data_IF_090105976974
#
_entry.id   IF_090105976974
#
_cell.length_a   1.000
_cell.length_b   1.000
_cell.length_c   1.000
_cell.angle_alpha   90.00
_cell.angle_beta   90.00
_cell.angle_gamma   90.00
#
_symmetry.space_group_name_H-M   'P 1'
#
loop_
_entity.id
_entity.type
_entity.pdbx_description
1 polymer ?
#
# COMPACT_ATOMS: atom_id res chain seq x y z
N UNK A 1 26.57 6.47 37.66
CA UNK A 1 25.61 5.37 37.85
C UNK A 1 24.13 5.57 37.57
N UNK A 2 23.73 5.43 37.46
CA UNK A 2 21.89 5.70 37.35
C UNK A 2 21.26 4.39 36.01
N UNK A 3 20.37 4.45 36.60
CA UNK A 3 19.92 2.73 35.97
C UNK A 3 19.10 3.21 34.37
N UNK A 4 18.98 2.70 33.57
CA UNK A 4 17.89 2.46 32.52
C UNK A 4 16.49 2.57 32.61
N UNK A 5 15.62 3.57 32.21
CA UNK A 5 14.14 3.45 32.16
C UNK A 5 13.58 2.17 31.61
N UNK A 6 12.56 2.11 32.51
CA UNK A 6 11.67 0.61 31.84
C UNK A 6 10.85 0.89 30.89
N UNK A 7 10.76 0.08 29.75
CA UNK A 7 10.43 0.48 28.85
C UNK A 7 8.95 -0.36 29.18
N UNK A 8 7.73 0.34 29.95
CA UNK A 8 6.34 -0.37 29.99
C UNK A 8 5.55 -0.58 28.99
N UNK A 9 5.29 -1.64 28.85
CA UNK A 9 4.67 -2.66 27.58
C UNK A 9 3.13 -1.97 27.71
N UNK A 10 2.43 -1.53 27.25
CA UNK A 10 1.06 -1.32 26.91
C UNK A 10 0.36 -1.24 26.02
N UNK A 11 -0.89 -2.47 25.79
CA UNK A 11 -1.52 -3.10 24.67
C UNK A 11 -2.46 -1.84 24.31
N UNK A 12 -2.27 -1.30 22.80
CA UNK A 12 -3.75 -0.56 22.37
C UNK A 12 -5.05 -1.62 22.53
N UNK A 13 -5.54 -1.12 23.83
CA UNK A 13 -6.91 -1.87 23.84
C UNK A 13 -7.92 -0.96 23.59
N UNK A 14 -8.61 -1.98 22.05
CA UNK A 14 -9.60 -1.28 20.63
C UNK A 14 -11.21 -1.83 21.82
N UNK A 15 -10.95 -1.74 22.29
CA UNK A 15 -12.68 -2.31 23.10
C UNK A 15 -13.51 -1.39 23.72
N UNK A 16 -13.02 0.10 23.13
CA UNK A 16 -14.02 1.40 23.99
C UNK A 16 -15.09 2.19 22.65
N UNK A 17 -14.86 1.74 21.38
CA UNK A 17 -15.74 2.11 20.38
C UNK A 17 -16.35 1.83 19.97
N UNK A 18 -17.57 0.99 20.68
CA UNK A 18 -18.51 0.64 19.79
C UNK A 18 -19.52 1.75 19.73
N UNK A 19 -20.14 2.15 18.25
CA UNK A 19 -21.54 2.39 17.93
C UNK A 19 -21.63 3.92 18.47
N UNK A 20 -22.22 4.96 17.01
CA UNK A 20 -23.34 5.42 16.63
C UNK A 20 -23.44 5.17 15.09
N UNK A 21 -24.60 4.49 14.91
CA UNK A 21 -24.90 4.14 13.45
C UNK A 21 -25.63 5.57 12.64
N UNK A 22 -24.75 5.73 11.31
CA UNK A 22 -25.02 7.17 10.62
C UNK A 22 -24.68 6.81 9.43
N UNK A 23 -25.28 5.74 8.76
CA UNK A 23 -25.45 4.71 7.58
C UNK A 23 -26.63 5.81 6.80
N UNK A 24 -27.84 6.37 7.23
CA UNK A 24 -29.24 6.36 6.06
C UNK A 24 -29.14 7.58 5.78
N UNK A 25 -27.90 8.94 5.77
CA UNK A 25 -28.19 10.14 5.18
C UNK A 25 -27.61 10.38 4.19
N UNK A 26 -26.70 9.97 3.38
CA UNK A 26 -26.12 10.23 2.43
C UNK A 26 -26.53 9.95 1.04
N UNK A 27 -27.73 9.54 0.89
CA UNK A 27 -28.14 9.25 -0.35
C UNK A 27 -29.42 10.06 -1.12
N UNK A 28 -29.43 11.59 -0.41
CA UNK A 28 -29.88 12.63 -0.72
C UNK A 28 -29.84 13.96 -1.25
N UNK A 29 -28.30 13.91 -1.26
CA UNK A 29 -27.25 15.21 -2.15
C UNK A 29 -26.52 14.68 -2.83
N UNK A 30 -27.23 15.57 -4.03
CA UNK A 30 -26.35 16.02 -5.25
C UNK A 30 -27.30 15.22 -6.43
N UNK A 31 -27.85 15.38 -7.63
CA UNK A 31 -28.03 14.30 -8.54
C UNK A 31 -27.27 15.06 -9.94
N UNK A 32 -26.22 15.79 -9.86
CA UNK A 32 -24.86 16.14 -10.56
C UNK A 32 -23.83 15.57 -11.35
N UNK A 33 -23.58 14.61 -10.68
CA UNK A 33 -21.83 13.60 -10.49
C UNK A 33 -22.33 12.41 -11.20
N UNK A 34 -23.73 12.08 -11.76
CA UNK A 34 -23.82 10.91 -12.34
C UNK A 34 -23.48 11.01 -13.78
N UNK A 35 -23.54 12.19 -14.42
CA UNK A 35 -23.18 12.28 -15.82
C UNK A 35 -22.10 11.99 -16.42
N UNK A 36 -21.11 12.07 -15.91
CA UNK A 36 -19.64 12.48 -15.91
C UNK A 36 -18.86 11.44 -16.42
N UNK A 37 -19.99 9.89 -15.37
CA UNK A 37 -18.65 9.13 -15.37
C UNK A 37 -19.26 8.26 -17.07
N UNK A 38 -20.43 8.29 -17.19
CA UNK A 38 -20.62 7.53 -19.15
C UNK A 38 -20.07 8.43 -20.23
N UNK A 39 -19.61 9.56 -19.50
CA UNK A 39 -19.17 10.20 -21.17
C UNK A 39 -17.10 9.77 -21.17
N UNK A 40 -16.82 9.58 -20.22
CA UNK A 40 -15.72 8.62 -20.48
C UNK A 40 -15.57 7.34 -20.82
N UNK A 41 -16.60 6.27 -20.37
CA UNK A 41 -16.91 5.43 -20.98
C UNK A 41 -16.98 4.98 -22.56
N UNK A 42 -17.65 6.22 -23.16
CA UNK A 42 -18.15 6.47 -24.79
C UNK A 42 -16.71 6.45 -24.95
N UNK A 43 -16.42 7.48 -24.37
CA UNK A 43 -14.55 7.80 -25.04
C UNK A 43 -13.76 6.92 -25.19
N UNK A 44 -13.58 6.28 -24.16
CA UNK A 44 -12.99 4.85 -24.22
C UNK A 44 -13.71 3.57 -25.61
N UNK A 45 -14.59 3.56 -25.65
CA UNK A 45 -15.10 2.85 -26.67
C UNK A 45 -15.39 3.01 -27.84
N UNK A 46 -14.62 4.57 -28.15
CA UNK A 46 -14.41 4.56 -29.68
C UNK A 46 -12.73 4.75 -29.65
N UNK A 47 -11.86 4.58 -28.83
CA UNK A 47 -10.42 4.86 -29.17
C UNK A 47 -9.75 3.59 -29.24
N UNK A 48 -10.90 2.07 -29.54
CA UNK A 48 -9.97 1.41 -29.75
C UNK A 48 -10.37 0.52 -30.63
N UNK A 49 -8.92 1.19 -32.02
CA UNK A 49 -9.71 0.90 -33.50
C UNK A 49 -8.99 -1.10 -33.11
N UNK A 50 -10.40 -1.34 -33.72
CA UNK A 50 -9.84 -2.63 -34.13
C UNK A 50 -9.14 -2.88 -35.42
N UNK A 51 -7.55 -3.88 -35.32
CA UNK A 51 -7.07 -3.73 -36.49
C UNK A 51 -7.50 -4.37 -37.58
N UNK A 52 -8.95 -4.77 -37.87
CA UNK A 52 -9.32 -5.67 -38.85
C UNK A 52 -10.60 -5.37 -39.59
N UNK A 53 -10.75 -4.01 -39.50
CA UNK A 53 -11.49 -3.20 -40.23
C UNK A 53 -11.51 -2.45 -40.75
N UNK A 54 -10.46 -2.57 -41.78
CA UNK A 54 -9.63 -1.69 -43.00
C UNK A 54 -9.97 -3.37 -43.93
N UNK A 55 -10.87 -4.04 -44.33
CA UNK A 55 -11.61 -4.84 -45.70
C UNK A 55 -13.07 -4.57 -45.61
N UNK A 56 -13.25 -3.83 -46.58
CA UNK A 56 -14.81 -3.52 -47.15
C UNK A 56 -14.19 -2.47 -48.23
N UNK A 57 -13.95 -3.25 -48.90
CA UNK A 57 -14.68 -2.49 -50.59
C UNK A 57 -15.52 -1.63 -50.82
N UNK A 58 -14.75 -0.57 -51.62
CA UNK A 58 -14.89 0.37 -51.94
C UNK A 58 -15.86 0.45 -53.71
N UNK A 59 -17.39 -0.06 -53.05
CA UNK A 59 -18.14 -0.34 -54.98
C UNK A 59 -18.18 1.41 -55.20
N UNK A 60 -17.78 1.57 -56.24
CA UNK A 60 -17.94 2.42 -57.48
C UNK A 60 -18.13 1.72 -58.55
N UNK A 61 -19.26 2.13 -58.97
CA UNK A 61 -20.12 1.88 -60.42
C UNK A 61 -19.52 2.25 -61.49
N UNK A 62 -18.82 1.16 -62.09
CA UNK A 62 -18.05 1.61 -63.58
C UNK A 62 -18.78 1.07 -64.45
N UNK A 63 -19.53 2.74 -64.87
CA UNK A 63 -20.44 2.88 -66.73
C UNK A 63 -19.18 2.55 -67.88
N UNK A 64 -19.69 1.23 -68.58
CA UNK A 64 -19.61 1.00 -69.71
C UNK A 64 -19.96 -0.51 -70.45
N UNK A 65 -20.75 -0.56 -71.71
CA UNK A 65 -21.58 -1.67 -72.07
C UNK A 65 -20.85 -2.80 -72.82
N UNK A 66 -21.48 -3.96 -73.13
CA UNK A 66 -21.46 -4.82 -74.13
C UNK A 66 -20.30 -5.94 -74.27
N UNK A 67 -19.68 -7.00 -74.67
CA UNK A 67 -20.71 -8.19 -75.40
C UNK A 67 -19.97 -9.34 -75.18
N UNK A 68 -21.04 -10.21 -75.17
CA UNK A 68 -20.74 -12.09 -75.11
C UNK A 68 -19.45 -12.73 -74.91
N UNK A 69 -19.30 -13.88 -74.44
CA UNK A 69 -19.16 -14.89 -75.04
C UNK A 69 -17.85 -15.88 -74.03
N UNK A 70 -18.31 -16.95 -73.87
CA UNK A 70 -17.85 -18.29 -73.87
C UNK A 70 -16.47 -18.58 -72.90
N UNK A 71 -16.99 -19.38 -72.00
CA UNK A 71 -16.09 -20.84 -71.87
C UNK A 71 -14.70 -21.13 -71.16
N UNK A 72 -14.98 -22.19 -70.19
CA UNK A 72 -14.07 -23.32 -70.02
C UNK A 72 -12.75 -23.29 -69.02
N UNK A 73 -12.65 -23.94 -68.50
CA UNK A 73 -11.95 -24.90 -68.04
C UNK A 73 -10.71 -24.50 -66.66
N UNK A 74 -10.79 -25.35 -65.85
CA UNK A 74 -9.98 -26.11 -65.13
C UNK A 74 -9.59 -25.76 -63.58
N UNK A 75 -9.45 -26.68 -62.71
CA UNK A 75 -8.79 -26.96 -60.75
C UNK A 75 -7.35 -27.12 -61.05
N UNK A 76 -6.88 -26.57 -60.23
CA UNK A 76 -5.07 -26.24 -59.74
C UNK A 76 -5.03 -26.44 -58.38
N UNK A 77 -4.56 -27.36 -57.59
CA UNK A 77 -3.90 -27.64 -56.47
C UNK A 77 -4.23 -27.11 -54.72
N UNK A 78 -4.04 -27.95 -54.04
CA UNK A 78 -3.79 -27.22 -52.80
C UNK A 78 -1.99 -26.75 -52.18
N UNK A 79 -3.07 -25.50 -51.54
CA UNK A 79 -0.90 -25.31 -51.18
C UNK A 79 -0.59 -25.50 -49.66
N UNK A 80 0.72 -26.40 -49.57
CA UNK A 80 0.80 -26.82 -47.86
C UNK A 80 1.73 -25.42 -47.40
N UNK A 81 1.10 -24.89 -46.37
CA UNK A 81 1.63 -24.22 -45.03
C UNK A 81 0.92 -24.18 -43.73
N UNK A 82 0.72 -25.22 -43.16
CA UNK A 82 0.17 -25.56 -41.71
C UNK A 82 1.09 -24.81 -41.29
N UNK A 83 0.97 -23.55 -40.65
CA UNK A 83 1.51 -22.41 -39.66
C UNK A 83 0.28 -22.21 -38.61
N UNK A 84 0.36 -22.81 -38.06
CA UNK A 84 -0.96 -23.33 -36.66
C UNK A 84 -0.06 -22.28 -36.19
N UNK A 85 -0.41 -20.82 -36.18
CA UNK A 85 -0.09 -19.72 -34.63
C UNK A 85 -0.82 -19.85 -33.55
N UNK A 86 -0.14 -21.11 -32.82
CA UNK A 86 -0.55 -20.94 -31.36
C UNK A 86 0.17 -19.55 -30.57
N UNK A 87 -0.96 -18.74 -30.24
CA UNK A 87 -1.29 -17.91 -29.79
C UNK A 87 -0.58 -18.27 -27.99
N UNK A 88 0.66 -18.25 -27.65
CA UNK A 88 0.99 -18.28 -26.40
C UNK A 88 0.94 -16.53 -26.26
N UNK A 89 -0.03 -16.12 -25.00
CA UNK A 89 -0.07 -14.91 -24.88
C UNK A 89 0.12 -14.66 -23.42
N UNK A 90 0.48 -15.57 -22.29
CA UNK A 90 1.07 -15.19 -21.34
C UNK A 90 2.68 -15.64 -20.58
N UNK A 91 3.31 -16.29 -21.64
CA UNK A 91 4.57 -16.16 -21.42
C UNK A 91 5.74 -14.91 -21.22
N UNK A 92 5.23 -13.84 -21.84
CA UNK A 92 5.61 -12.47 -21.46
C UNK A 92 5.11 -11.87 -20.07
N UNK A 93 4.38 -12.30 -19.03
CA UNK A 93 4.76 -11.39 -18.24
C UNK A 93 4.91 -12.32 -16.90
N UNK A 94 5.96 -11.33 -15.95
CA UNK A 94 6.59 -11.93 -15.25
C UNK A 94 5.63 -12.78 -14.11
N UNK A 95 6.68 -13.71 -13.39
CA UNK A 95 5.43 -13.94 -12.51
C UNK A 95 5.97 -13.42 -11.04
N UNK A 96 4.21 -13.38 -10.49
CA UNK A 96 4.93 -12.47 -9.10
C UNK A 96 5.14 -13.63 -8.03
N UNK A 97 6.35 -13.41 -7.81
CA UNK A 97 6.83 -14.53 -6.39
C UNK A 97 7.09 -13.97 -5.27
N UNK A 98 6.32 -14.49 -3.79
CA UNK A 98 6.20 -14.48 -2.69
C UNK A 98 7.15 -14.94 -1.99
N UNK A 99 8.26 -14.55 -1.56
CA UNK A 99 9.30 -14.88 -1.31
C UNK A 99 10.18 -14.44 -0.01
N UNK A 100 10.81 -15.28 1.39
CA UNK A 100 11.63 -15.14 2.29
C UNK A 100 12.58 -14.82 1.83
N UNK A 101 12.84 -13.76 1.79
CA UNK A 101 14.61 -12.90 1.19
C UNK A 101 15.75 -13.11 2.15
N UNK A 102 16.32 -14.29 1.67
CA UNK A 102 17.59 -14.59 2.15
C UNK A 102 18.78 -13.63 1.80
N UNK A 103 18.83 -13.86 0.80
CA UNK A 103 19.53 -12.64 0.06
C UNK A 103 19.72 -10.83 0.48
N UNK A 104 21.55 -10.62 0.59
CA UNK A 104 21.53 -9.38 1.67
C UNK A 104 20.98 -8.69 0.43
N UNK A 105 21.09 -8.35 -1.08
CA UNK A 105 21.08 -7.60 -1.69
C UNK A 105 18.72 -7.54 -2.03
N UNK A 106 18.19 -8.57 -1.51
CA UNK A 106 17.03 -8.62 -1.70
C UNK A 106 16.54 -7.79 -0.18
N UNK A 107 17.14 -8.08 0.72
CA UNK A 107 16.97 -7.16 1.64
C UNK A 107 17.42 -5.96 2.03
N UNK A 108 18.17 -5.57 1.24
CA UNK A 108 18.38 -4.22 1.12
C UNK A 108 17.39 -3.57 0.18
N UNK A 109 17.12 -4.08 -0.89
CA UNK A 109 15.99 -3.15 -2.00
C UNK A 109 14.80 -3.57 -1.03
N UNK A 110 14.25 -4.62 0.02
CA UNK A 110 13.33 -4.32 0.67
C UNK A 110 13.10 -3.34 1.33
N UNK A 111 14.59 -2.84 2.23
CA UNK A 111 14.43 -1.74 3.36
C UNK A 111 14.32 -0.33 1.98
N UNK A 112 14.95 -0.32 1.07
CA UNK A 112 14.88 1.21 0.22
C UNK A 112 13.28 1.06 -0.11
N UNK A 113 12.60 0.06 -0.41
CA UNK A 113 11.19 -0.06 -0.52
C UNK A 113 10.33 1.01 0.65
N UNK A 114 10.69 0.04 1.64
CA UNK A 114 10.40 1.06 2.85
C UNK A 114 10.56 2.19 3.08
N UNK A 115 11.93 1.74 3.34
CA UNK A 115 12.54 3.72 3.16
C UNK A 115 12.01 4.84 2.06
N UNK A 116 11.59 4.49 1.21
CA UNK A 116 10.94 5.03 0.20
C UNK A 116 9.46 5.44 0.28
N UNK A 117 9.00 4.39 1.03
CA UNK A 117 7.52 4.37 1.48
C UNK A 117 7.62 5.93 2.55
N UNK A 118 8.21 5.95 3.13
CA UNK A 118 8.34 6.86 4.22
C UNK A 118 8.76 8.44 3.64
N UNK A 119 9.49 8.51 3.07
CA UNK A 119 9.75 9.59 1.71
C UNK A 119 8.71 9.85 1.13
N UNK A 120 8.39 8.91 0.99
CA UNK A 120 6.55 9.46 0.05
C UNK A 120 5.25 9.84 1.51
N UNK A 121 5.14 9.09 2.43
CA UNK A 121 4.67 10.11 3.62
C UNK A 121 4.94 11.14 3.95
N UNK A 122 6.43 11.86 3.57
CA UNK A 122 6.63 13.34 3.96
C UNK A 122 6.40 14.37 2.56
N UNK A 123 5.94 13.29 1.62
CA UNK A 123 5.50 14.29 0.37
C UNK A 123 3.90 14.46 0.26
N UNK A 124 3.23 14.18 1.16
CA UNK A 124 1.55 13.06 1.34
C UNK A 124 1.80 14.42 2.86
N UNK A 125 2.40 14.50 3.51
CA UNK A 125 2.18 15.39 4.64
C UNK A 125 2.03 16.84 4.35
N UNK A 126 3.34 17.12 3.17
CA UNK A 126 3.63 18.17 2.89
C UNK A 126 2.30 18.76 1.93
N UNK A 127 1.32 17.80 1.15
CA UNK A 127 0.19 17.97 0.32
C UNK A 127 -0.64 18.82 1.28
N UNK A 128 -1.10 17.21 2.36
CA UNK A 128 -1.93 17.42 3.76
C UNK A 128 -1.94 18.92 4.33
N UNK A 129 -0.94 19.62 4.39
CA UNK A 129 -0.75 21.02 4.94
C UNK A 129 -0.70 22.13 4.37
N UNK A 130 -0.37 21.38 3.06
CA UNK A 130 -0.54 23.00 2.03
C UNK A 130 -2.04 23.22 1.19
N UNK A 131 -2.82 22.49 1.72
CA UNK A 131 -4.32 22.55 1.55
C UNK A 131 -5.53 21.98 2.72
N UNK A 132 -4.54 22.36 3.56
CA UNK A 132 -5.58 22.32 5.24
C UNK A 132 -6.20 23.75 5.98
N UNK A 133 -7.47 24.12 5.55
CA UNK A 133 -7.81 25.39 6.10
C UNK A 133 -7.37 26.05 6.92
N UNK A 134 -6.96 25.91 7.98
CA UNK A 134 -5.91 26.45 8.72
C UNK A 134 -4.58 27.07 8.33
N UNK A 135 -3.43 26.32 8.24
CA UNK A 135 -2.49 27.05 7.05
C UNK A 135 -3.06 27.99 6.01
N UNK A 136 -4.09 27.87 5.02
CA UNK A 136 -4.22 28.56 4.54
C UNK A 136 -4.90 29.71 4.80
N UNK A 137 -5.81 30.21 5.77
CA UNK A 137 -6.30 31.14 6.41
C UNK A 137 -5.25 31.87 7.11
N UNK A 138 -4.17 31.10 7.70
CA UNK A 138 -3.13 32.19 7.94
C UNK A 138 -2.38 33.03 7.00
N UNK A 139 -1.89 31.83 5.92
CA UNK A 139 -1.48 32.70 4.43
C UNK A 139 -2.57 33.19 3.61
N UNK A 140 -3.94 33.36 4.07
CA UNK A 140 -4.32 34.70 3.41
C UNK A 140 -4.47 35.77 3.68
N UNK A 141 -4.42 35.66 5.27
CA UNK A 141 -4.18 36.60 6.49
C UNK A 141 -3.04 37.72 6.11
N UNK A 142 -1.66 36.60 6.08
CA UNK A 142 -0.55 37.09 5.16
C UNK A 142 -0.47 38.38 4.54
N UNK A 143 -1.01 37.36 3.56
CA UNK A 143 -1.33 37.69 2.20
C UNK A 143 -1.75 39.23 1.37
N UNK A 144 -3.32 39.49 2.82
CA UNK A 144 -3.82 40.58 2.92
C UNK A 144 -2.72 41.89 3.26
N UNK A 145 -2.60 41.68 4.96
CA UNK A 145 -1.24 42.37 5.25
C UNK A 145 -0.22 42.90 4.31
N UNK A 146 0.58 41.95 3.61
CA UNK A 146 1.16 42.26 2.72
C UNK A 146 1.02 43.40 1.86
N UNK A 147 -0.41 42.98 1.34
CA UNK A 147 -0.89 44.03 -0.07
C UNK A 147 -1.06 45.08 0.52
N UNK A 148 -1.72 45.28 2.02
CA UNK A 148 -2.10 46.69 2.34
C UNK A 148 -0.76 47.47 2.40
N UNK A 149 0.33 47.09 3.07
CA UNK A 149 1.73 47.31 3.31
C UNK A 149 1.95 48.30 2.03
N UNK A 150 2.40 47.34 0.70
CA UNK A 150 3.29 47.59 -0.60
C UNK A 150 2.49 48.33 -1.43
N UNK A 151 0.87 48.50 -1.37
CA UNK A 151 -0.16 48.62 -2.30
C UNK A 151 0.38 49.76 -3.01
N UNK A 152 1.98 50.62 -2.71
CA UNK A 152 1.83 52.06 -3.20
C UNK A 152 2.78 51.81 -4.64
N UNK A 153 3.35 50.65 -4.68
CA UNK A 153 4.41 50.03 -5.14
C UNK A 153 4.28 48.53 -6.06
N UNK A 154 4.02 48.19 -7.18
CA UNK A 154 3.47 47.20 -7.85
C UNK A 154 4.98 45.99 -7.34
N UNK A 155 5.94 46.86 -7.83
CA UNK A 155 7.20 45.93 -7.63
C UNK A 155 7.67 45.40 -6.46
N UNK A 156 7.33 46.09 -5.02
CA UNK A 156 7.74 45.73 -3.55
C UNK A 156 6.13 44.99 -3.24
N UNK A 157 4.97 45.41 -4.14
CA UNK A 157 3.94 43.95 -3.39
C UNK A 157 4.19 42.71 -4.73
N UNK A 158 4.73 42.81 -5.39
CA UNK A 158 4.54 40.83 -5.97
C UNK A 158 6.29 40.54 -5.32
N UNK A 159 6.86 41.50 -5.26
CA UNK A 159 8.18 40.58 -4.51
C UNK A 159 7.95 40.55 -3.16
N UNK A 160 6.73 41.03 -2.60
CA UNK A 160 6.91 40.74 -0.48
C UNK A 160 5.62 39.64 -0.94
N UNK A 161 4.46 39.46 -1.72
CA UNK A 161 3.29 38.34 -1.96
C UNK A 161 4.63 36.72 -2.43
N UNK A 162 5.45 37.07 -3.13
CA UNK A 162 6.11 35.84 -3.17
C UNK A 162 7.19 35.74 -2.32
N UNK A 163 7.49 36.72 -1.31
CA UNK A 163 7.87 36.36 -0.11
C UNK A 163 7.67 35.68 1.06
N UNK A 164 6.34 36.00 1.31
CA UNK A 164 4.93 35.47 2.10
C UNK A 164 4.89 33.89 1.45
N UNK A 165 4.64 33.92 0.10
CA UNK A 165 4.53 32.37 -0.54
C UNK A 165 5.56 31.39 -0.25
N UNK A 166 6.74 31.92 -0.31
CA UNK A 166 7.84 31.31 -0.37
C UNK A 166 7.95 30.93 1.11
N UNK A 167 7.99 31.72 2.18
CA UNK A 167 8.22 31.48 3.58
C UNK A 167 7.37 30.71 3.66
N UNK A 168 6.13 30.60 3.24
CA UNK A 168 4.70 29.58 3.81
C UNK A 168 5.32 28.28 3.60
N UNK A 169 5.81 27.67 2.18
CA UNK A 169 6.50 26.53 1.50
C UNK A 169 7.60 26.12 2.68
N UNK A 170 8.77 26.81 2.86
CA UNK A 170 9.27 26.58 3.85
C UNK A 170 9.11 25.84 5.08
N UNK A 171 8.31 26.88 5.19
CA UNK A 171 7.96 26.58 6.95
C UNK A 171 7.06 25.20 6.75
N UNK A 172 6.25 24.72 5.63
CA UNK A 172 5.54 23.63 5.55
C UNK A 172 7.25 22.26 5.35
N UNK A 173 8.49 23.05 4.35
CA UNK A 173 8.70 21.83 4.32
C UNK A 173 9.41 21.27 5.56
N UNK A 174 9.78 22.80 6.87
CA UNK A 174 10.37 22.87 7.59
C UNK A 174 9.81 21.58 8.98
N UNK A 175 8.60 21.87 8.74
CA UNK A 175 7.82 21.03 9.69
C UNK A 175 7.84 19.19 9.12
N UNK A 176 8.00 19.04 7.83
CA UNK A 176 7.78 17.84 7.36
C UNK A 176 8.93 17.24 7.60
N UNK A 177 10.54 17.65 7.73
CA UNK A 177 11.72 17.35 7.64
C UNK A 177 11.62 16.43 8.90
N UNK A 178 10.92 16.40 9.67
CA UNK A 178 11.46 15.14 10.43
C UNK A 178 11.01 13.45 9.95
N UNK A 179 10.62 13.65 8.54
CA UNK A 179 10.18 12.14 7.93
C UNK A 179 11.34 11.78 7.60
N UNK A 180 12.42 12.57 7.15
CA UNK A 180 13.88 12.70 6.55
C UNK A 180 14.45 11.86 7.77
N UNK A 181 14.68 11.66 8.87
CA UNK A 181 15.56 10.60 9.88
C UNK A 181 14.97 9.43 10.08
N UNK A 182 13.94 9.36 9.79
CA UNK A 182 12.90 8.48 10.37
C UNK A 182 12.80 6.91 8.96
N UNK A 183 13.38 8.03 7.85
CA UNK A 183 13.52 7.24 6.30
C UNK A 183 15.05 6.60 6.85
N UNK A 184 16.14 7.09 6.77
CA UNK A 184 17.11 7.57 7.35
C UNK A 184 17.27 5.71 8.23
N UNK A 185 16.53 5.98 9.50
CA UNK A 185 16.52 5.20 10.44
C UNK A 185 16.37 3.39 9.85
N UNK A 186 15.41 3.46 8.68
CA UNK A 186 15.16 2.35 8.01
C UNK A 186 16.22 1.50 7.44
N UNK A 187 17.16 1.16 8.27
CA UNK A 187 18.84 0.78 7.43
C UNK A 187 18.59 -0.75 8.45
N UNK A 188 19.94 -1.51 8.31
CA UNK A 188 19.87 -2.86 8.48
C UNK A 188 20.20 -2.75 9.57
N UNK A 189 19.74 -1.92 10.85
CA UNK A 189 19.94 -1.76 12.21
C UNK A 189 18.28 -1.98 12.40
N UNK A 190 17.45 -1.51 11.55
CA UNK A 190 15.91 -1.64 11.40
C UNK A 190 15.58 -3.62 12.29
N UNK A 191 16.33 -3.60 10.95
CA UNK A 191 16.20 -5.66 10.97
C UNK A 191 16.23 -6.22 11.95
N UNK A 192 18.03 -5.45 12.35
CA UNK A 192 19.05 -5.96 13.69
C UNK A 192 19.27 -5.08 14.59
N UNK A 193 18.08 -5.08 16.05
CA UNK A 193 18.29 -3.70 16.77
C UNK A 193 19.33 -4.79 17.65
N UNK A 194 20.30 -5.21 18.06
CA UNK A 194 20.99 -5.69 18.78
C UNK A 194 22.69 -6.54 17.96
N UNK A 195 23.56 -5.63 17.70
CA UNK A 195 24.62 -6.05 16.99
C UNK A 195 25.42 -7.00 17.21
N UNK A 196 25.39 -7.25 18.75
CA UNK A 196 26.39 -7.99 19.31
C UNK A 196 25.43 -9.71 20.05
N UNK A 197 23.78 -10.06 19.47
CA UNK A 197 23.59 -11.23 19.96
C UNK A 197 23.80 -12.14 19.40
N UNK A 198 24.42 -13.28 20.08
CA UNK A 198 25.06 -14.40 19.31
C UNK A 198 24.20 -15.07 19.05
N UNK A 199 23.14 -14.94 19.28
CA UNK A 199 21.69 -16.11 18.64
C UNK A 199 21.50 -15.55 17.66
N UNK A 200 20.77 -16.49 16.60
CA UNK A 200 20.53 -15.76 15.14
C UNK A 200 18.60 -15.80 15.09
N UNK A 201 18.36 -15.61 16.56
CA UNK A 201 16.98 -15.45 17.19
C UNK A 201 16.16 -14.65 17.15
N UNK A 202 16.80 -13.62 16.72
CA UNK A 202 16.26 -11.92 17.28
C UNK A 202 16.36 -11.13 15.78
N UNK A 203 16.92 -11.82 14.21
CA UNK A 203 16.58 -11.40 13.25
C UNK A 203 15.62 -11.26 13.13
N UNK A 204 14.81 -9.76 12.58
CA UNK A 204 13.38 -9.67 12.17
C UNK A 204 13.68 -10.45 10.53
N UNK A 205 12.44 -10.91 10.59
CA UNK A 205 12.03 -12.02 9.06
C UNK A 205 11.59 -10.91 8.14
N UNK A 206 12.07 -11.09 6.66
CA UNK A 206 12.38 -9.94 5.62
C UNK A 206 11.35 -10.86 4.61
N UNK A 207 10.01 -10.76 4.16
CA UNK A 207 9.23 -11.25 3.12
C UNK A 207 9.48 -10.21 2.19
N UNK A 208 9.40 -10.31 0.70
CA UNK A 208 9.21 -9.75 -0.43
C UNK A 208 8.37 -10.40 -1.38
N UNK A 209 7.74 -9.40 -2.15
CA UNK A 209 7.50 -9.81 -3.37
C UNK A 209 8.09 -9.40 -4.63
N UNK A 210 8.40 -10.00 -5.18
CA UNK A 210 8.99 -9.99 -6.90
C UNK A 210 8.46 -9.87 -8.03
N UNK A 211 8.73 -9.12 -8.74
CA UNK A 211 7.73 -8.94 -10.17
C UNK A 211 8.70 -8.88 -11.22
N UNK A 212 9.39 -10.26 -11.64
CA UNK A 212 10.33 -10.17 -12.48
C UNK A 212 11.80 -10.29 -11.58
N UNK A 213 12.57 -9.37 -12.20
CA UNK A 213 13.65 -8.93 -10.99
C UNK A 213 13.63 -7.88 -9.63
N UNK A 214 12.39 -6.97 -10.21
CA UNK A 214 12.18 -6.15 -9.19
C UNK A 214 11.60 -6.49 -8.20
N UNK A 215 11.64 -6.23 -6.41
CA UNK A 215 10.85 -6.34 -5.55
C UNK A 215 9.91 -4.98 -5.62
N UNK A 216 8.84 -5.40 -5.39
CA UNK A 216 7.32 -4.58 -5.48
C UNK A 216 6.47 -4.55 -4.36
N UNK A 217 6.88 -5.64 -3.50
CA UNK A 217 6.15 -5.23 -1.96
C UNK A 217 7.19 -5.70 -1.21
N UNK A 218 7.49 -5.47 0.09
CA UNK A 218 8.12 -5.73 1.46
C UNK A 218 7.36 -5.72 2.68
N UNK A 219 7.33 -6.90 3.49
CA UNK A 219 7.17 -6.72 4.55
C UNK A 219 8.53 -7.23 5.93
N UNK A 220 8.04 -6.49 6.84
CA UNK A 220 9.61 -7.45 8.27
C UNK A 220 8.26 -7.40 9.22
N UNK A 221 8.59 -8.96 9.79
CA UNK A 221 8.10 -9.71 10.47
C UNK A 221 9.04 -10.20 11.27
N UNK A 222 8.68 -9.80 12.84
CA UNK A 222 9.18 -10.38 13.71
C UNK A 222 8.32 -11.21 14.43
N UNK A 223 9.03 -12.14 15.19
CA UNK A 223 8.65 -13.67 15.22
C UNK A 223 9.23 -13.79 16.60
N UNK A 224 7.78 -13.79 18.16
CA UNK A 224 8.02 -13.54 19.08
C UNK A 224 7.52 -15.53 20.01
N UNK A 225 7.97 -16.53 19.48
CA UNK A 225 7.83 -17.75 20.07
C UNK A 225 7.19 -17.75 21.27
N UNK A 226 5.98 -18.31 21.47
CA UNK A 226 5.57 -18.52 23.19
C UNK A 226 6.80 -19.12 23.64
N UNK A 227 7.16 -18.45 24.75
CA UNK A 227 8.59 -19.39 25.84
C UNK A 227 7.92 -20.00 26.58
N UNK A 228 7.77 -21.41 26.70
CA UNK A 228 7.27 -22.22 27.55
C UNK A 228 7.50 -22.25 29.21
N UNK A 229 6.34 -21.40 29.52
CA UNK A 229 6.11 -20.74 30.68
C UNK A 229 6.70 -22.58 31.96
N UNK A 230 8.07 -22.13 32.06
CA UNK A 230 8.56 -23.35 33.04
C UNK A 230 7.66 -23.95 34.10
N UNK A 231 6.52 -24.36 34.21
CA UNK A 231 5.91 -24.71 35.07
C UNK A 231 6.60 -25.20 36.70
N UNK A 232 6.89 -24.78 37.24
CA UNK A 232 7.44 -25.43 38.58
C UNK A 232 6.84 -26.52 39.31
N UNK A 233 7.09 -28.02 38.63
CA UNK A 233 6.47 -28.84 39.46
C UNK A 233 6.02 -28.24 40.97
N UNK A 234 5.57 -28.34 41.50
CA UNK A 234 5.23 -27.89 42.81
C UNK A 234 3.64 -27.73 42.92
N UNK A 235 2.71 -28.97 43.59
CA UNK A 235 1.63 -28.97 44.22
C UNK A 235 0.06 -28.43 43.94
N UNK A 236 -0.71 -29.19 43.60
CA UNK A 236 -2.11 -29.14 44.38
C UNK A 236 -2.70 -28.10 44.42
N UNK A 237 -3.80 -28.42 43.82
CA UNK A 237 -5.59 -27.57 44.63
C UNK A 237 -6.21 -26.36 43.74
N UNK A 238 -7.54 -27.27 43.80
CA UNK A 238 -8.13 -26.85 42.10
C UNK A 238 -8.93 -25.16 42.85
N UNK A 239 -9.29 -24.39 42.19
CA UNK A 239 -10.20 -23.76 41.69
C UNK A 239 -10.61 -23.30 40.46
N UNK A 240 -11.81 -23.49 39.46
CA UNK A 240 -12.29 -23.17 38.82
C UNK A 240 -12.45 -21.50 38.63
N UNK A 241 -11.62 -20.89 37.74
CA UNK A 241 -11.58 -19.46 37.55
C UNK A 241 -11.15 -19.06 35.27
N UNK A 242 -12.96 -18.91 34.99
CA UNK A 242 -12.67 -18.52 33.69
C UNK A 242 -12.35 -17.00 33.44
N UNK A 243 -10.87 -17.89 32.78
CA UNK A 243 -10.45 -16.73 32.33
C UNK A 243 -9.37 -17.11 30.78
N UNK A 244 -10.07 -17.00 29.95
CA UNK A 244 -9.23 -16.85 28.59
C UNK A 244 -8.03 -16.47 28.25
N UNK A 245 -7.05 -16.96 28.32
CA UNK A 245 -5.86 -15.96 28.20
C UNK A 245 -4.91 -16.86 28.29
N UNK A 246 -4.28 -18.21 28.19
CA UNK A 246 -2.99 -18.79 28.06
C UNK A 246 -2.75 -18.40 26.58
N UNK A 247 -1.99 -18.09 25.92
CA UNK A 247 -1.37 -17.92 24.21
C UNK A 247 -1.06 -19.38 24.47
N UNK A 248 -1.57 -19.85 23.96
CA UNK A 248 -0.80 -21.67 23.27
C UNK A 248 -0.31 -21.65 22.07
N UNK A 249 0.53 -20.17 21.48
CA UNK A 249 1.37 -20.07 20.27
C UNK A 249 1.37 -18.40 20.98
N UNK A 250 2.71 -18.44 19.77
CA UNK A 250 3.77 -17.31 19.73
C UNK A 250 2.98 -15.90 19.19
N UNK A 251 3.46 -14.91 19.13
CA UNK A 251 3.47 -13.75 18.13
C UNK A 251 4.25 -13.63 16.55
N UNK A 252 3.39 -13.07 16.10
CA UNK A 252 4.17 -12.35 15.12
C UNK A 252 4.07 -10.93 14.72
N UNK A 253 5.03 -10.00 14.87
CA UNK A 253 4.58 -8.71 15.18
C UNK A 253 5.18 -8.05 13.60
N UNK A 254 4.50 -7.01 13.18
CA UNK A 254 4.43 -6.49 11.13
C UNK A 254 5.19 -5.19 12.03
N UNK A 255 6.12 -5.11 11.40
CA UNK A 255 7.12 -4.05 11.78
C UNK A 255 7.22 -2.87 10.58
N UNK A 256 7.05 -3.66 9.47
CA UNK A 256 6.95 -2.99 7.90
C UNK A 256 6.21 -3.71 6.89
N UNK A 257 4.95 -2.47 6.32
CA UNK A 257 4.64 -3.44 5.57
C UNK A 257 4.28 -2.28 3.90
N UNK A 258 4.62 -2.66 2.62
CA UNK A 258 4.41 -1.60 2.38
C UNK A 258 4.65 -2.37 1.01
N UNK A 259 3.76 -1.57 0.08
CA UNK A 259 3.91 -2.23 -1.71
C UNK A 259 4.89 -0.93 -2.41
N UNK A 260 5.20 -0.78 -3.88
CA UNK A 260 5.36 0.27 -4.60
C UNK A 260 4.39 0.37 -5.61
N UNK A 261 4.12 1.66 -5.18
CA UNK A 261 2.92 2.39 -5.78
C UNK A 261 2.09 1.73 -6.74
N UNK A 262 2.48 2.24 -8.03
CA UNK A 262 2.33 1.14 -9.26
C UNK A 262 1.91 -0.46 -8.91
N UNK A 263 2.02 -1.23 -8.15
CA UNK A 263 1.46 -2.13 -7.63
C UNK A 263 0.03 -2.19 -6.71
N UNK A 264 -0.05 -1.06 -5.83
CA UNK A 264 -1.22 -0.70 -4.92
C UNK A 264 -2.08 -0.84 -6.02
N UNK A 265 -2.99 -1.83 -4.82
CA UNK A 265 -4.79 -2.08 -5.72
C UNK A 265 -4.46 -2.86 -6.23
N UNK A 266 -3.52 -3.65 -6.35
CA UNK A 266 -3.45 -5.15 -7.16
C UNK A 266 -3.34 -6.12 -6.51
N UNK A 267 -3.51 -6.53 -4.97
CA UNK A 267 -3.62 -7.66 -4.02
C UNK A 267 -2.43 -7.91 -3.44
N UNK A 268 -1.43 -7.55 -4.08
CA UNK A 268 -0.07 -7.77 -3.84
C UNK A 268 -0.20 -7.87 -2.50
N UNK A 269 -0.53 -6.55 -1.53
CA UNK A 269 -0.17 -5.92 -0.42
C UNK A 269 -0.71 -7.31 0.64
N UNK A 270 -2.35 -7.60 0.08
CA UNK A 270 -2.57 -8.85 0.96
C UNK A 270 -2.20 -9.98 0.92
N UNK A 271 -1.73 -10.39 -0.71
CA UNK A 271 -0.90 -11.52 -0.26
C UNK A 271 0.00 -11.45 0.10
N UNK A 272 1.29 -10.45 0.16
CA UNK A 272 2.63 -10.84 1.68
C UNK A 272 1.61 -10.29 3.18
N UNK A 273 0.59 -10.35 3.67
CA UNK A 273 -0.25 -10.48 4.83
C UNK A 273 -0.95 -11.70 4.62
N UNK A 274 -0.88 -12.45 3.79
CA UNK A 274 -1.89 -13.98 4.02
C UNK A 274 -0.04 -14.90 4.36
N UNK A 275 0.81 -14.56 3.74
CA UNK A 275 2.31 -15.20 4.16
C UNK A 275 3.07 -14.72 5.20
N UNK A 276 2.68 -13.51 5.47
CA UNK A 276 3.28 -13.60 7.02
C UNK A 276 2.12 -14.45 8.28
N UNK A 277 1.09 -14.49 7.77
CA UNK A 277 0.00 -15.15 8.94
C UNK A 277 0.38 -16.54 8.80
N UNK A 278 0.75 -17.12 7.47
CA UNK A 278 1.18 -18.79 7.49
C UNK A 278 2.96 -18.57 7.98
N UNK A 279 3.56 -18.02 7.49
CA UNK A 279 5.21 -18.57 8.59
C UNK A 279 4.86 -18.58 9.99
N UNK A 280 4.09 -17.13 10.40
CA UNK A 280 4.28 -17.05 11.72
C UNK A 280 3.26 -18.38 12.96
N UNK A 281 2.22 -18.87 12.10
CA UNK A 281 1.83 -20.21 12.19
C UNK A 281 2.91 -21.26 12.15
N UNK A 282 3.38 -21.31 11.26
CA UNK A 282 4.27 -22.54 10.55
C UNK A 282 5.36 -22.60 11.91
N UNK A 283 6.10 -21.35 12.13
CA UNK A 283 6.96 -21.39 13.38
C UNK A 283 6.26 -21.29 14.42
N UNK A 284 5.60 -20.53 15.08
CA UNK A 284 4.81 -19.66 16.42
C UNK A 284 4.35 -20.43 16.51
N UNK A 285 3.37 -21.64 15.65
CA UNK A 285 2.27 -22.77 16.09
C UNK A 285 0.78 -22.46 15.71
N UNK A 286 0.10 -22.83 15.82
CA UNK A 286 -1.30 -23.00 14.83
C UNK A 286 -2.10 -21.49 15.56
N UNK A 287 -2.29 -21.49 16.80
CA UNK A 287 -2.71 -20.13 17.54
C UNK A 287 -2.25 -19.26 17.47
N UNK A 288 -1.12 -19.26 16.95
CA UNK A 288 -0.43 -17.91 17.15
C UNK A 288 -0.83 -16.46 16.70
N UNK A 289 -1.08 -15.26 16.80
CA UNK A 289 -1.56 -14.01 16.78
C UNK A 289 -0.69 -13.32 15.81
N UNK A 290 -1.17 -12.87 15.17
CA UNK A 290 -0.35 -11.70 14.14
C UNK A 290 -1.19 -10.55 14.16
N UNK A 291 -0.20 -9.26 14.12
CA UNK A 291 -0.33 -7.79 14.61
C UNK A 291 0.03 -7.00 14.06
N UNK A 292 0.16 -5.46 13.73
CA UNK A 292 1.33 -4.63 13.49
C UNK A 292 1.93 -4.43 14.80
N UNK A 293 2.65 -4.27 15.05
CA UNK A 293 3.90 -3.46 16.08
C UNK A 293 3.29 -1.99 15.85
N UNK A 294 3.28 -1.42 17.40
CA UNK A 294 2.57 -0.03 18.01
C UNK A 294 3.39 1.00 17.13
N UNK A 295 5.04 0.70 17.52
CA UNK A 295 5.90 1.64 16.59
C UNK A 295 6.44 1.07 15.32
N UNK A 296 5.64 0.64 13.73
CA UNK A 296 5.59 0.18 12.85
C UNK A 296 6.39 1.36 11.73
N UNK A 297 7.14 1.00 11.02
CA UNK A 297 7.75 2.00 9.85
C UNK A 297 7.03 2.87 9.65
N UNK A 298 5.56 2.49 9.18
CA UNK A 298 4.50 3.52 8.69
C UNK A 298 3.38 4.19 9.58
N UNK A 299 3.79 4.01 10.65
CA UNK A 299 2.73 4.61 12.20
C UNK A 299 3.49 5.72 12.92
N UNK A 300 4.85 6.32 12.52
CA UNK A 300 5.50 7.38 13.01
C UNK A 300 4.83 8.50 12.30
N UNK A 301 4.12 9.29 13.42
CA UNK A 301 3.49 10.81 12.68
C UNK A 301 4.31 11.85 13.43
N UNK A 302 5.10 12.81 12.57
CA UNK A 302 5.73 13.75 12.56
C UNK A 302 4.77 15.07 12.56
N UNK A 303 3.88 14.91 12.53
CA UNK A 303 2.92 15.75 12.37
C UNK A 303 1.98 16.43 13.83
N UNK A 304 1.36 17.21 14.18
CA UNK A 304 0.24 17.30 15.01
C UNK A 304 -0.96 15.88 14.88
N UNK A 305 -1.69 15.51 15.62
CA UNK A 305 -3.03 14.73 15.35
C UNK A 305 -3.75 15.33 14.14
N UNK A 306 -4.20 16.56 14.26
CA UNK A 306 -5.08 17.00 13.47
C UNK A 306 -4.89 16.73 12.37
N UNK A 307 -3.72 16.76 11.52
CA UNK A 307 -3.10 16.98 10.41
C UNK A 307 -2.97 15.42 9.89
N UNK A 308 -2.71 14.52 10.73
CA UNK A 308 -2.72 13.28 10.10
C UNK A 308 -3.88 12.00 10.20
N UNK A 309 -5.17 12.58 9.82
CA UNK A 309 -6.57 12.28 9.27
C UNK A 309 -6.53 11.16 8.54
N UNK A 310 -5.47 11.32 7.75
CA UNK A 310 -5.26 10.71 5.63
C UNK A 310 -4.35 9.43 6.74
N UNK A 311 -3.23 9.74 7.35
CA UNK A 311 -2.63 8.76 8.18
C UNK A 311 -2.80 7.43 8.54
N UNK A 312 -4.39 8.27 9.43
CA UNK A 312 -4.46 7.26 10.31
C UNK A 312 -5.82 6.61 9.44
N UNK A 313 -6.26 7.19 8.61
CA UNK A 313 -7.20 6.38 7.38
C UNK A 313 -6.73 5.18 6.62
N UNK A 314 -5.21 5.34 6.25
CA UNK A 314 -4.58 4.14 5.71
C UNK A 314 -4.15 3.10 6.96
N UNK A 315 -3.76 3.52 8.42
CA UNK A 315 -3.39 2.69 9.39
C UNK A 315 -4.86 1.70 9.79
N UNK A 316 -5.89 2.51 9.79
CA UNK A 316 -7.28 1.98 10.04
C UNK A 316 -7.36 0.53 9.04
N UNK A 317 -7.39 0.81 7.53
CA UNK A 317 -7.35 0.53 6.42
C UNK A 317 -6.27 -0.87 6.54
N UNK A 318 -5.55 -0.72 6.94
CA UNK A 318 -4.33 -1.45 6.86
C UNK A 318 -4.64 -2.53 8.15
N UNK A 319 -4.85 -2.24 9.23
CA UNK A 319 -5.63 -2.81 10.63
C UNK A 319 -6.85 -3.78 10.19
N UNK A 320 -7.65 -3.36 9.12
CA UNK A 320 -8.89 -4.15 8.72
C UNK A 320 -8.21 -5.13 7.82
N UNK A 321 -7.71 -4.15 6.88
CA UNK A 321 -7.23 -5.42 5.67
C UNK A 321 -6.35 -6.78 6.44
N UNK A 322 -5.45 -6.69 7.54
CA UNK A 322 -5.06 -7.79 8.20
C UNK A 322 -5.73 -8.77 8.55
N UNK A 323 -7.18 -8.04 9.83
CA UNK A 323 -8.02 -9.08 10.09
C UNK A 323 -8.88 -9.50 9.04
N UNK A 324 -9.50 -8.78 8.11
CA UNK A 324 -9.80 -9.91 7.06
C UNK A 324 -9.02 -11.41 6.46
N UNK A 325 -7.80 -10.85 6.06
CA UNK A 325 -7.09 -11.72 5.65
C UNK A 325 -7.10 -13.12 6.97
N UNK A 326 -6.73 -12.58 8.46
CA UNK A 326 -7.29 -13.42 9.68
C UNK A 326 -8.67 -14.33 9.62
N UNK A 327 -9.28 -13.42 9.49
CA UNK A 327 -10.79 -13.93 9.32
C UNK A 327 -10.93 -15.30 8.31
N UNK A 328 -10.65 -14.54 7.03
CA UNK A 328 -10.77 -15.71 5.72
C UNK A 328 -10.15 -16.80 6.07
N UNK A 329 -9.19 -16.75 6.70
CA UNK A 329 -8.47 -18.19 6.96
C UNK A 329 -8.87 -18.87 7.96
N UNK A 330 -9.49 -18.46 8.75
CA UNK A 330 -10.41 -18.76 10.02
C UNK A 330 -11.81 -19.84 9.57
N UNK A 331 -12.39 -18.92 8.31
CA UNK A 331 -13.46 -19.58 7.95
C UNK A 331 -12.36 -21.24 7.17
N UNK A 332 -11.77 -20.73 6.32
CA UNK A 332 -10.86 -22.17 5.58
C UNK A 332 -10.65 -23.39 6.89
N UNK A 333 -10.08 -23.38 7.91
CA UNK A 333 -10.20 -24.19 8.62
C UNK A 333 -11.30 -24.63 9.67
N UNK A 334 -12.49 -23.94 9.48
CA UNK A 334 -13.83 -24.77 10.11
C UNK A 334 -14.53 -25.41 8.70
N UNK A 335 -14.42 -25.18 7.98
CA UNK A 335 -14.88 -25.93 6.52
C UNK A 335 -13.85 -27.66 6.14
N UNK A 336 -12.73 -27.58 6.55
CA UNK A 336 -11.87 -28.55 6.77
C UNK A 336 -12.21 -29.46 8.32
#
# INVERSE_FOLDING_TARGET
MESPHHMGIRELNVSNWHAHNGLNTFNHAVPAIKTSAAFFTFLRANLVLNPSAMSSNTSTPVLQPTTSGVSHHRPAAPSPLANSQTLDPLDDIPPLSLEVLSTRDDKAAALHLIADSIAQQRQQASFALVFHPVPLAGLSLALGVAYQYAKQDLGTTLTLLSGVLMTYLLAIRYVTSGYIPLAEAVSWSFIRPVPDATSPTEEDLVLGTRFGSEIVGALVLRLEPAVPIAVPAGSGGGRRRNKASSFRGGKGLIRAWTTKLRYRGKGVGTDLLHEAVRITRERCGKDAEVGFAMEHANSQMVLPEFFNGTFRKRERWAAKTLDGVLAEREMLKKKR
#
